data_IF_940650394030
#
_entry.id   IF_940650394030
#
_cell.length_a   1.000
_cell.length_b   1.000
_cell.length_c   1.000
_cell.angle_alpha   90.00
_cell.angle_beta   90.00
_cell.angle_gamma   90.00
#
_symmetry.space_group_name_H-M   'P 1'
#
loop_
_entity.id
_entity.type
_entity.pdbx_description
1 polymer ?
#
# COMPACT_ATOMS: atom_id res chain seq x y z
N UNK A 1 13.53 -17.08 -6.26
CA UNK A 1 13.12 -15.82 -6.75
C UNK A 1 12.10 -15.29 -6.05
N UNK A 2 10.81 -15.15 -6.75
CA UNK A 2 9.59 -14.86 -6.45
C UNK A 2 9.36 -14.93 -5.16
N UNK A 3 9.38 -16.35 -4.69
CA UNK A 3 8.87 -16.80 -3.16
C UNK A 3 9.91 -15.74 -2.47
N UNK A 4 10.90 -15.69 -2.19
CA UNK A 4 11.73 -15.20 -1.14
C UNK A 4 11.45 -13.51 -0.98
N UNK A 5 11.03 -13.40 -1.81
CA UNK A 5 10.66 -11.50 -2.29
C UNK A 5 8.90 -11.62 -1.92
N UNK A 6 8.25 -12.29 -1.93
CA UNK A 6 6.95 -12.69 -1.07
C UNK A 6 6.80 -12.83 0.44
N UNK A 7 8.25 -13.64 0.57
CA UNK A 7 7.92 -13.85 2.24
C UNK A 7 8.70 -12.85 3.31
N UNK A 8 9.60 -12.06 2.17
CA UNK A 8 9.74 -10.64 3.25
C UNK A 8 9.22 -9.72 2.68
N UNK A 9 8.41 -9.68 2.31
CA UNK A 9 7.22 -8.40 1.84
C UNK A 9 6.15 -8.54 2.73
N UNK A 10 5.85 -9.93 3.16
CA UNK A 10 4.92 -10.48 4.62
C UNK A 10 5.54 -9.84 5.66
N UNK A 11 6.83 -9.70 6.36
CA UNK A 11 7.40 -9.34 7.11
C UNK A 11 7.58 -7.88 7.34
N UNK A 12 7.84 -7.26 6.18
CA UNK A 12 8.14 -5.90 6.45
C UNK A 12 7.41 -4.98 5.98
N UNK A 13 6.23 -5.51 5.06
CA UNK A 13 4.43 -4.65 4.78
C UNK A 13 4.32 -3.64 6.14
N UNK A 14 4.42 -2.31 5.63
CA UNK A 14 3.77 -1.35 6.36
C UNK A 14 2.44 -1.13 6.33
N UNK A 15 2.15 -1.19 7.65
CA UNK A 15 0.45 -1.14 7.69
C UNK A 15 0.10 0.14 7.48
N UNK A 16 -0.88 0.30 6.14
CA UNK A 16 -1.30 1.63 5.68
C UNK A 16 -2.80 1.52 5.63
N UNK A 17 -3.72 2.47 5.98
CA UNK A 17 -4.70 2.68 5.84
C UNK A 17 -5.52 1.88 4.98
N UNK A 18 -5.43 2.77 3.61
CA UNK A 18 -6.27 1.49 2.06
C UNK A 18 -5.30 0.40 2.03
N UNK A 19 -4.82 0.06 2.43
CA UNK A 19 -4.12 -1.67 2.64
C UNK A 19 -4.98 -2.85 3.34
N UNK A 20 -5.89 -1.58 4.54
CA UNK A 20 -6.95 -3.07 5.28
C UNK A 20 -8.18 -3.39 4.64
N UNK A 21 -8.57 -2.30 3.43
CA UNK A 21 -9.67 -2.64 2.49
C UNK A 21 -8.98 -3.14 1.31
N UNK A 22 -10.51 -3.93 0.66
CA UNK A 22 -10.44 -4.11 -0.68
C UNK A 22 -11.37 -3.51 -1.47
N UNK A 23 -11.84 -2.78 -0.73
CA UNK A 23 -12.91 -1.36 -2.06
C UNK A 23 -11.97 -1.07 -3.20
N UNK A 24 -12.76 -1.42 -4.64
CA UNK A 24 -11.83 -0.95 -5.30
C UNK A 24 -11.83 0.58 -5.46
N UNK A 25 -12.94 1.23 -4.56
CA UNK A 25 -13.13 2.75 -4.82
C UNK A 25 -11.92 3.51 -4.24
N UNK A 26 -11.84 2.91 -2.40
CA UNK A 26 -11.04 3.30 -1.33
C UNK A 26 -9.31 2.87 -2.12
N UNK A 27 -9.09 1.66 -2.99
CA UNK A 27 -8.01 1.56 -3.78
C UNK A 27 -7.32 2.73 -4.78
N UNK A 28 -8.26 2.84 -5.50
CA UNK A 28 -8.15 4.12 -6.35
C UNK A 28 -7.93 5.20 -6.17
N UNK A 29 -8.36 5.69 -4.73
CA UNK A 29 -8.32 6.69 -4.67
C UNK A 29 -7.35 7.19 -3.87
N UNK A 30 -6.49 5.93 -3.12
CA UNK A 30 -5.24 5.97 -3.04
C UNK A 30 -4.02 5.39 -3.49
N UNK A 31 -4.23 5.25 -4.85
CA UNK A 31 -3.77 5.73 -6.20
C UNK A 31 -3.10 7.18 -6.61
N UNK A 32 -4.47 7.68 -6.47
CA UNK A 32 -4.60 9.19 -7.10
C UNK A 32 -4.00 10.19 -5.99
N UNK A 33 -4.03 9.81 -4.49
CA UNK A 33 -3.70 10.66 -3.66
C UNK A 33 -1.99 10.25 -3.45
N UNK A 34 -1.71 9.35 -3.68
CA UNK A 34 -0.03 9.00 -3.90
C UNK A 34 0.68 9.22 -5.01
N UNK A 35 -0.31 9.74 -6.23
CA UNK A 35 0.40 10.52 -7.55
C UNK A 35 1.07 11.64 -6.92
N UNK A 36 2.66 12.02 -7.04
CA UNK A 36 2.79 13.27 -7.17
C UNK A 36 3.28 13.10 -5.20
N UNK A 37 2.60 12.84 -4.32
CA UNK A 37 2.65 12.82 -2.99
C UNK A 37 3.45 11.89 -2.14
N UNK A 38 4.30 12.31 -1.45
CA UNK A 38 4.55 11.00 -0.28
C UNK A 38 3.50 10.84 0.56
N UNK A 39 3.60 9.20 0.96
CA UNK A 39 2.81 8.68 2.00
C UNK A 39 2.53 8.94 3.14
N UNK A 40 3.93 9.56 3.49
CA UNK A 40 3.80 10.73 5.21
C UNK A 40 3.32 11.84 5.23
N UNK A 41 2.57 11.99 3.66
CA UNK A 41 1.71 13.48 3.60
C UNK A 41 0.11 13.16 3.81
N UNK A 42 -0.19 12.14 3.08
CA UNK A 42 -1.76 11.16 3.32
C UNK A 42 -1.90 10.42 4.36
N UNK A 43 -1.49 10.13 5.38
CA UNK A 43 -1.80 9.86 6.45
C UNK A 43 -1.79 10.86 7.84
#
# INVERSE_FOLDING_TARGET
MAQAVVAHYQTVRRDLPWRRTRDPYAIWVSEVMLQQTRVATVI
#
